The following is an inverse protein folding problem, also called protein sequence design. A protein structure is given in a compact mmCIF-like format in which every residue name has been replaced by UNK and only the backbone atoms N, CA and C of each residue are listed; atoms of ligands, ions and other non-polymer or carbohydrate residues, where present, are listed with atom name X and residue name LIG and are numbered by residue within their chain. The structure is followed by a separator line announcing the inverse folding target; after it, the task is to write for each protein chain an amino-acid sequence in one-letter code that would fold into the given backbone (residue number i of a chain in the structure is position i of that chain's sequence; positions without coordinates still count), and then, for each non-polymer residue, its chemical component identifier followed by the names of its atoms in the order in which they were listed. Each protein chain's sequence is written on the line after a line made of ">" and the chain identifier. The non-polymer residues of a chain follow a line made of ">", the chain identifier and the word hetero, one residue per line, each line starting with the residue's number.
data_IF_323107533207
#
_entry.id   IF_323107533207
#
_cell.length_a   1.000
_cell.length_b   1.000
_cell.length_c   1.000
_cell.angle_alpha   90.00
_cell.angle_beta   90.00
_cell.angle_gamma   90.00
#
_symmetry.space_group_name_H-M   'P 1'
#
loop_
_entity.id
_entity.type
_entity.pdbx_description
1 polymer ?
#
# COMPACT_ATOMS: atom_id res chain seq x y z
N UNK A 1 -40.74 23.55 4.75
CA UNK A 1 -39.30 23.18 5.28
C UNK A 1 -38.96 21.90 5.07
N UNK A 2 -38.12 21.29 4.74
CA UNK A 2 -37.73 19.74 4.51
C UNK A 2 -36.38 19.91 3.65
N UNK A 3 -35.33 20.33 4.62
CA UNK A 3 -34.12 19.74 4.02
C UNK A 3 -34.10 18.18 3.83
N UNK A 4 -33.96 17.31 2.78
CA UNK A 4 -32.94 16.56 2.28
C UNK A 4 -31.43 16.83 2.05
N UNK A 5 -30.73 16.42 2.79
CA UNK A 5 -29.37 17.12 2.96
C UNK A 5 -28.87 15.23 1.67
N UNK A 6 -28.67 15.77 0.40
CA UNK A 6 -28.18 14.87 -0.31
C UNK A 6 -26.85 14.96 -0.33
N UNK A 7 -26.15 14.28 0.31
CA UNK A 7 -24.87 13.95 0.48
C UNK A 7 -24.42 13.13 -0.81
N UNK A 8 -24.00 13.78 -1.73
CA UNK A 8 -23.28 13.32 -2.93
C UNK A 8 -22.01 12.74 -2.57
N UNK A 9 -21.82 11.27 -2.25
CA UNK A 9 -20.74 10.72 -2.00
C UNK A 9 -19.44 10.83 -3.86
N UNK A 10 -19.01 11.51 -3.83
CA UNK A 10 -17.97 11.58 -4.86
C UNK A 10 -16.67 10.79 -4.57
N UNK A 11 -16.47 9.63 -4.77
CA UNK A 11 -15.79 8.80 -4.44
C UNK A 11 -16.20 8.12 -5.78
N UNK A 12 -15.59 8.77 -6.90
CA UNK A 12 -15.16 7.67 -7.98
C UNK A 12 -13.98 8.52 -8.87
N UNK A 13 -13.05 8.61 -7.94
CA UNK A 13 -11.17 9.18 -8.65
C UNK A 13 -10.99 7.76 -9.27
N UNK A 14 -11.30 7.56 -10.78
CA UNK A 14 -10.20 6.98 -11.28
C UNK A 14 -8.92 6.38 -10.69
N UNK A 15 -8.57 5.32 -10.66
CA UNK A 15 -7.77 4.69 -9.94
C UNK A 15 -7.24 3.81 -11.38
N UNK A 16 -7.45 4.43 -12.27
CA UNK A 16 -7.09 3.80 -13.70
C UNK A 16 -5.61 4.68 -14.61
N UNK A 17 -4.77 3.82 -14.77
CA UNK A 17 -3.61 4.54 -15.85
C UNK A 17 -2.57 5.36 -15.03
N UNK A 18 -2.46 5.71 -13.80
CA UNK A 18 -1.69 6.64 -12.87
C UNK A 18 -1.22 5.93 -11.74
N UNK A 19 0.43 5.77 -12.15
CA UNK A 19 1.18 4.83 -10.53
C UNK A 19 0.83 5.57 -9.36
N UNK A 20 1.24 4.80 -8.17
CA UNK A 20 0.65 4.78 -7.14
C UNK A 20 1.76 5.93 -6.48
N UNK A 21 1.06 6.77 -6.17
CA UNK A 21 2.05 7.97 -6.05
C UNK A 21 1.60 8.69 -4.66
N UNK A 22 0.59 8.47 -3.58
CA UNK A 22 0.50 8.55 -2.44
C UNK A 22 -0.04 7.78 -1.41
N UNK A 23 0.43 7.39 -0.51
CA UNK A 23 -0.31 6.25 0.74
C UNK A 23 -2.03 6.21 0.42
N UNK A 24 -3.02 7.25 0.51
CA UNK A 24 -4.11 7.56 -0.16
C UNK A 24 -4.79 6.87 -1.40
N UNK A 25 -3.77 6.81 -2.47
CA UNK A 25 -4.19 6.45 -3.84
C UNK A 25 -3.69 4.65 -3.04
N UNK A 26 -3.17 4.22 -2.70
CA UNK A 26 -2.71 2.89 -2.57
C UNK A 26 -3.56 2.07 -1.58
N UNK A 27 -4.01 2.86 -0.75
CA UNK A 27 -5.18 2.18 0.46
C UNK A 27 -6.25 2.73 -0.73
N UNK A 28 -6.74 3.37 -1.82
CA UNK A 28 -7.45 3.36 -2.76
C UNK A 28 -7.86 2.17 -3.06
N UNK A 29 -6.60 1.82 -4.18
CA UNK A 29 -6.47 1.11 -4.93
C UNK A 29 -6.44 -0.41 -4.18
N UNK A 30 -6.01 -0.90 -3.30
CA UNK A 30 -5.89 -1.74 -1.99
C UNK A 30 -7.45 -2.49 -1.97
N UNK A 31 -8.06 -1.46 -1.79
CA UNK A 31 -9.77 -1.30 -1.06
C UNK A 31 -10.65 -1.75 -2.26
N UNK A 32 -10.10 -0.69 -4.05
CA UNK A 32 -10.85 -1.77 -4.85
C UNK A 32 -10.43 -3.30 -5.43
N UNK A 33 -9.25 -3.41 -5.08
CA UNK A 33 -8.55 -4.99 -5.25
C UNK A 33 -9.09 -5.96 -4.13
N UNK A 34 -10.14 -5.50 -3.36
CA UNK A 34 -11.19 -6.33 -2.35
C UNK A 34 -9.73 -6.93 -1.07
N UNK A 35 -8.93 -6.02 -1.03
CA UNK A 35 -7.96 -5.93 0.31
C UNK A 35 -8.15 -5.02 1.16
N UNK A 36 -8.98 -5.11 2.23
CA UNK A 36 -9.42 -4.33 2.96
C UNK A 36 -8.30 -4.24 4.19
N UNK A 37 -7.53 -2.95 3.85
CA UNK A 37 -6.71 -2.76 5.10
C UNK A 37 -7.19 -1.79 6.78
N UNK A 38 -6.93 -2.54 7.80
CA UNK A 38 -6.94 -1.84 9.07
C UNK A 38 -5.91 -2.19 9.89
N UNK A 39 -6.27 -1.14 11.17
CA UNK A 39 -5.07 -1.42 12.36
C UNK A 39 -3.60 0.00 11.73
N UNK A 40 -4.68 0.70 11.14
CA UNK A 40 -3.52 1.78 10.41
C UNK A 40 -2.76 2.22 11.52
N UNK A 41 -1.22 2.21 11.32
CA UNK A 41 -0.52 2.52 12.36
C UNK A 41 0.83 2.99 11.53
N UNK A 42 0.97 4.20 12.24
CA UNK A 42 1.96 5.29 11.30
C UNK A 42 3.61 4.52 11.84
N UNK A 43 4.45 4.74 10.99
CA UNK A 43 5.76 4.13 10.94
C UNK A 43 6.56 5.38 11.22
N UNK A 44 6.73 6.21 12.39
CA UNK A 44 7.57 7.99 12.18
C UNK A 44 8.81 7.48 12.22
N UNK A 45 9.65 6.19 12.63
CA UNK A 45 11.05 5.66 12.23
C UNK A 45 11.66 5.49 11.20
N UNK A 46 10.57 5.31 10.42
CA UNK A 46 11.21 5.07 8.82
C UNK A 46 12.11 6.45 7.99
N UNK A 47 13.16 6.30 8.13
CA UNK A 47 14.07 7.98 7.81
C UNK A 47 13.55 7.91 6.68
N UNK A 48 13.59 6.70 5.43
CA UNK A 48 13.91 6.57 4.19
C UNK A 48 13.04 6.93 3.20
N UNK A 49 11.62 6.51 3.84
CA UNK A 49 10.09 6.83 3.42
C UNK A 49 9.41 8.14 4.16
N UNK A 50 9.52 8.74 3.58
CA UNK A 50 8.71 9.85 4.81
C UNK A 50 7.42 9.74 5.27
N UNK A 51 6.27 8.74 4.57
CA UNK A 51 5.38 8.80 4.95
C UNK A 51 5.40 7.00 5.12
N UNK A 52 5.33 6.33 6.40
CA UNK A 52 5.03 4.86 6.55
C UNK A 52 3.91 4.10 7.17
N UNK A 53 2.81 3.71 6.41
CA UNK A 53 1.99 3.33 7.57
C UNK A 53 2.04 1.56 7.00
N UNK A 54 1.61 0.91 8.70
CA UNK A 54 1.70 -0.24 8.67
C UNK A 54 0.10 -0.65 9.09
N UNK A 55 -0.40 -1.76 8.16
CA UNK A 55 -1.63 -2.23 8.11
C UNK A 55 -1.81 -3.90 8.64
N UNK A 56 -2.85 -4.04 9.05
CA UNK A 56 -3.30 -5.43 8.99
C UNK A 56 -4.34 -5.52 7.35
N UNK A 57 -4.10 -6.63 7.03
CA UNK A 57 -5.09 -7.04 5.47
C UNK A 57 -5.19 -8.57 5.73
N UNK A 58 -6.06 -9.22 4.97
CA UNK A 58 -6.49 -10.17 4.67
C UNK A 58 -5.56 -11.44 4.89
N UNK A 59 -4.97 -11.22 6.14
CA UNK A 59 -4.35 -12.51 7.31
C UNK A 59 -2.52 -11.98 6.67
N UNK A 60 -2.25 -11.03 6.36
CA UNK A 60 -1.08 -10.17 6.32
C UNK A 60 -0.84 -8.94 6.86
N UNK A 61 0.87 -8.74 7.10
CA UNK A 61 1.16 -7.57 7.23
C UNK A 61 1.02 -6.63 5.86
N UNK A 62 0.36 -5.74 5.73
CA UNK A 62 0.94 -4.67 4.74
C UNK A 62 1.22 -3.59 5.31
N UNK A 63 2.48 -3.46 4.92
CA UNK A 63 3.06 -1.88 4.69
C UNK A 63 3.21 -1.08 3.65
N UNK A 64 2.66 0.32 4.09
CA UNK A 64 2.86 1.19 2.81
C UNK A 64 3.83 2.49 3.14
N UNK A 65 4.77 2.08 1.95
CA UNK A 65 6.16 3.26 2.08
C UNK A 65 5.73 4.32 0.81
N UNK A 66 5.59 5.62 1.27
CA UNK A 66 5.83 6.27 0.33
C UNK A 66 6.91 7.25 0.11
N UNK A 67 7.73 7.63 -0.63
CA UNK A 67 9.24 7.94 -1.01
C UNK A 67 8.95 9.25 -1.54
N UNK A 68 9.90 9.95 -1.80
CA UNK A 68 9.94 11.28 -2.33
C UNK A 68 10.15 11.34 -3.68
N UNK A 69 10.88 10.26 -4.12
CA UNK A 69 10.59 10.21 -5.98
C UNK A 69 10.42 8.46 -6.08
N UNK A 70 10.09 8.12 -7.22
CA UNK A 70 10.13 6.81 -7.79
C UNK A 70 11.72 6.03 -7.76
N UNK A 71 12.31 7.02 -7.92
CA UNK A 71 14.22 6.19 -7.96
C UNK A 71 14.48 5.90 -6.68
N UNK A 72 14.07 6.71 -5.33
CA UNK A 72 14.40 6.33 -4.29
C UNK A 72 13.59 5.10 -3.83
N UNK A 73 12.31 4.89 -4.16
CA UNK A 73 11.60 3.51 -3.95
C UNK A 73 12.55 2.79 -4.48
N UNK A 74 12.57 3.04 -5.83
CA UNK A 74 13.27 1.58 -6.74
C UNK A 74 14.31 1.10 -6.22
N UNK A 75 15.21 1.95 -5.47
CA UNK A 75 16.48 1.93 -5.17
C UNK A 75 16.54 1.40 -3.82
N UNK A 76 15.46 2.16 -2.90
CA UNK A 76 15.10 1.25 -1.74
C UNK A 76 14.56 -0.32 -2.11
N UNK A 77 14.01 -0.49 -2.89
CA UNK A 77 13.57 -2.01 -3.02
C UNK A 77 14.50 -2.86 -3.46
N UNK A 78 15.09 -2.57 -4.52
CA UNK A 78 16.28 -3.32 -4.98
C UNK A 78 17.63 -3.67 -3.47
N UNK A 79 17.15 -2.80 -2.66
CA UNK A 79 18.15 -2.78 -1.54
C UNK A 79 18.15 -3.93 -0.30
N UNK A 80 16.75 -3.83 -0.34
CA UNK A 80 15.48 -4.74 0.90
C UNK A 80 15.72 -6.28 0.12
N UNK A 81 15.01 -6.22 -1.01
CA UNK A 81 14.81 -7.20 -2.03
C UNK A 81 16.18 -8.30 -1.80
N UNK A 82 17.47 -7.60 -1.34
CA UNK A 82 18.99 -8.11 -1.93
C UNK A 82 19.63 -8.50 -0.26
N UNK A 83 18.10 -8.62 1.06
CA UNK A 83 18.50 -8.75 1.86
C UNK A 83 17.52 -10.32 2.43
N UNK A 84 18.30 -11.35 2.43
CA UNK A 84 17.82 -12.82 2.29
C UNK A 84 16.87 -13.25 3.74
N UNK A 85 17.16 -12.79 4.65
CA UNK A 85 16.52 -12.56 6.60
C UNK A 85 15.31 -11.87 6.36
N UNK A 86 14.72 -10.97 5.34
CA UNK A 86 13.29 -10.67 5.49
C UNK A 86 12.42 -11.31 4.75
N UNK A 87 11.22 -12.34 4.91
CA UNK A 87 10.77 -12.88 4.47
C UNK A 87 9.47 -11.92 3.49
N UNK A 88 9.93 -10.50 3.48
CA UNK A 88 8.55 -9.75 2.74
C UNK A 88 8.30 -10.02 1.22
N UNK A 89 7.61 -9.70 0.75
CA UNK A 89 7.34 -9.22 -0.41
C UNK A 89 7.27 -8.14 -0.93
N UNK A 90 7.91 -7.46 -2.16
CA UNK A 90 7.88 -5.87 -2.27
C UNK A 90 7.28 -5.67 -3.62
N UNK A 91 6.14 -4.77 -3.86
CA UNK A 91 5.82 -4.55 -4.97
C UNK A 91 6.00 -2.89 -4.90
N UNK A 92 6.33 -2.82 -6.61
CA UNK A 92 6.27 -1.02 -6.66
C UNK A 92 5.69 -0.83 -7.06
N UNK A 93 5.18 0.97 -7.06
CA UNK A 93 4.39 1.41 -8.19
C UNK A 93 4.51 3.05 -8.11
N UNK A 94 4.93 3.40 -8.82
CA UNK A 94 5.37 5.11 -8.30
C UNK A 94 6.33 5.67 -7.39
N UNK A 95 5.30 6.51 -6.69
CA UNK A 95 6.47 6.44 -5.16
C UNK A 95 6.00 6.00 -4.17
N UNK A 96 5.16 4.68 -4.53
CA UNK A 96 5.13 3.58 -3.57
C UNK A 96 5.46 2.43 -3.55
N UNK A 97 6.09 1.64 -2.56
CA UNK A 97 6.57 0.43 -2.41
C UNK A 97 5.04 -0.24 -1.10
N UNK A 98 4.80 -1.36 -1.45
CA UNK A 98 3.74 -2.02 -0.63
C UNK A 98 4.70 -3.23 -0.21
N UNK A 99 4.98 -3.27 0.94
CA UNK A 99 5.68 -4.48 1.02
C UNK A 99 4.32 -5.18 2.55
N UNK A 100 4.40 -6.90 2.00
CA UNK A 100 3.21 -7.78 2.19
C UNK A 100 4.30 -8.96 3.14
N UNK A 101 4.00 -9.42 4.57
CA UNK A 101 4.50 -10.11 5.38
C UNK A 101 3.25 -10.93 6.00
N UNK A 102 2.88 -12.68 5.69
CA UNK A 102 2.15 -13.19 6.19
C UNK A 102 3.04 -14.43 6.65
N UNK A 103 2.47 -15.36 7.33
CA UNK A 103 2.94 -16.28 8.18
C UNK A 103 3.32 -17.13 7.57
N UNK A 104 2.33 -17.60 6.17
CA UNK A 104 2.09 -18.57 5.28
C UNK A 104 2.06 -17.91 4.13
N UNK A 105 3.34 -18.94 3.03
CA UNK A 105 3.23 -18.38 1.42
C UNK A 105 2.05 -18.30 0.99
N UNK A 106 1.11 -18.82 0.91
CA UNK A 106 -0.13 -18.83 0.13
C UNK A 106 -0.98 -17.81 0.24
N UNK A 107 -0.85 -17.47 1.94
CA UNK A 107 -1.95 -16.10 2.09
C UNK A 107 -1.15 -14.47 1.59
N UNK A 108 0.75 -14.92 1.67
CA UNK A 108 1.30 -14.21 1.20
C UNK A 108 0.86 -13.87 -0.27
N UNK A 109 1.14 -14.70 -1.16
CA UNK A 109 0.89 -14.88 -2.25
C UNK A 109 -0.19 -14.18 -3.07
N UNK A 110 -1.89 -14.52 -2.09
CA UNK A 110 -2.73 -13.99 -2.54
C UNK A 110 -2.17 -12.55 -2.82
N UNK A 111 -2.50 -11.87 -1.40
CA UNK A 111 -2.45 -10.76 -1.46
C UNK A 111 -1.62 -9.74 -1.99
N UNK A 112 -0.32 -10.69 -2.20
CA UNK A 112 0.90 -9.96 -3.31
C UNK A 112 -0.16 -9.41 -4.79
N UNK A 113 -0.50 -11.01 -4.98
CA UNK A 113 -1.08 -10.86 -6.30
C UNK A 113 -2.93 -9.83 -6.68
N UNK A 114 -3.20 -9.73 -5.67
CA UNK A 114 -4.23 -8.61 -4.93
C UNK A 114 -3.72 -7.19 -5.30
N UNK A 115 -2.44 -7.02 -4.87
CA UNK A 115 -1.74 -5.58 -4.99
C UNK A 115 -0.80 -5.82 -5.75
N UNK A 116 -0.49 -5.64 -6.83
CA UNK A 116 -0.12 -5.98 -8.11
C UNK A 116 -0.98 -5.00 -8.76
N UNK A 117 0.07 -3.56 -9.17
CA UNK A 117 -1.11 -2.82 -10.01
C UNK A 117 -1.27 -3.41 -11.47
#
# INVERSE_FOLDING_TARGET
>A
MRLMLVVALALSVIACSKGLDTIESAEAFAKSRGVVLTEKTEDKEQIVAPRCFDYKGHGADVRLLQFNSHDAAAEWKKRMDGIPIEPAQRIQSGHIVIEVRADDDATQQKVVAALQP
#
